data_IF_458380811608
#
_entry.id   IF_458380811608
#
_cell.length_a   1.000
_cell.length_b   1.000
_cell.length_c   1.000
_cell.angle_alpha   90.00
_cell.angle_beta   90.00
_cell.angle_gamma   90.00
#
_symmetry.space_group_name_H-M   'P 1'
#
loop_
_entity.id
_entity.type
_entity.pdbx_description
1 polymer ?
#
# COMPACT_ATOMS: atom_id res chain seq x y z
N UNK A 1 12.23 -1.52 -23.94
CA UNK A 1 10.97 -1.41 -23.54
C UNK A 1 10.21 0.02 -23.20
N UNK A 2 9.27 0.34 -23.42
CA UNK A 2 9.05 1.71 -23.55
C UNK A 2 8.29 1.93 -21.57
N UNK A 3 7.75 3.49 -21.89
CA UNK A 3 7.77 3.49 -20.04
C UNK A 3 6.28 3.27 -19.52
N UNK A 4 5.84 2.08 -20.14
CA UNK A 4 4.37 1.85 -20.33
C UNK A 4 4.11 0.53 -19.68
N UNK A 5 5.09 -0.02 -19.12
CA UNK A 5 5.05 -1.76 -18.46
C UNK A 5 5.65 -1.63 -16.92
N UNK A 6 5.96 -0.72 -16.31
CA UNK A 6 5.98 -0.42 -14.77
C UNK A 6 4.65 -0.54 -14.30
N UNK A 7 4.99 -1.03 -12.96
CA UNK A 7 3.87 -1.50 -12.28
C UNK A 7 4.20 -0.02 -11.35
N UNK A 8 2.98 -0.01 -11.10
CA UNK A 8 2.67 1.68 -9.96
C UNK A 8 2.04 0.68 -8.66
N UNK A 9 3.18 1.25 -7.68
CA UNK A 9 2.67 0.68 -6.40
C UNK A 9 2.49 1.84 -5.60
N UNK A 10 1.67 1.83 -4.90
CA UNK A 10 0.90 2.88 -3.87
C UNK A 10 1.80 2.96 -2.55
N UNK A 11 2.14 3.79 -2.06
CA UNK A 11 3.47 3.11 -0.83
C UNK A 11 2.20 4.00 0.13
N UNK A 12 1.78 3.27 1.02
CA UNK A 12 1.15 3.92 2.28
C UNK A 12 1.60 3.53 3.67
N UNK A 13 2.12 4.45 3.89
CA UNK A 13 3.66 4.50 5.43
C UNK A 13 3.16 5.45 5.99
N UNK A 14 3.75 5.79 7.38
CA UNK A 14 4.24 5.93 8.45
C UNK A 14 5.39 6.14 8.20
N UNK A 15 6.09 7.15 8.91
CA UNK A 15 8.05 7.12 9.37
C UNK A 15 8.51 6.49 8.61
N UNK A 16 8.70 5.71 7.45
CA UNK A 16 9.14 5.43 6.47
C UNK A 16 10.61 6.51 6.15
N UNK A 17 10.45 7.42 6.03
CA UNK A 17 11.47 8.28 5.81
C UNK A 17 12.62 8.47 6.72
N UNK A 18 11.74 8.69 8.30
CA UNK A 18 12.66 8.95 10.01
C UNK A 18 13.08 7.64 9.99
N UNK A 19 12.35 6.53 9.58
CA UNK A 19 13.14 5.21 10.25
C UNK A 19 14.41 5.06 9.02
N UNK A 20 14.52 5.66 8.16
CA UNK A 20 16.11 5.40 6.95
C UNK A 20 15.51 4.44 6.02
N UNK A 21 13.89 3.70 6.06
CA UNK A 21 13.72 2.48 5.40
C UNK A 21 13.01 2.60 3.99
N UNK A 22 12.97 4.65 3.71
CA UNK A 22 12.20 4.64 2.26
C UNK A 22 13.65 4.66 1.13
N UNK A 23 14.76 4.66 1.13
CA UNK A 23 15.50 4.33 0.42
C UNK A 23 15.46 2.67 0.06
N UNK A 24 15.39 2.37 0.91
CA UNK A 24 15.58 0.57 0.56
C UNK A 24 13.77 0.06 -0.34
N UNK A 25 13.11 0.86 0.28
CA UNK A 25 11.91 0.57 -0.47
C UNK A 25 11.78 0.94 -2.00
N UNK A 26 12.59 2.08 -2.04
CA UNK A 26 12.79 2.64 -3.56
C UNK A 26 13.53 2.05 -3.78
N UNK A 27 14.55 1.27 -3.67
CA UNK A 27 15.76 0.56 -4.49
C UNK A 27 15.26 -0.98 -5.07
N UNK A 28 14.13 -1.29 -3.82
CA UNK A 28 13.33 -3.14 -4.31
C UNK A 28 12.70 -2.93 -5.29
N UNK A 29 11.96 -1.77 -5.39
CA UNK A 29 10.87 -1.11 -6.41
C UNK A 29 11.45 -0.88 -7.63
N UNK A 30 12.71 -0.27 -8.06
CA UNK A 30 13.18 -0.07 -8.82
C UNK A 30 13.67 -1.40 -9.58
N UNK A 31 14.40 -2.36 -8.51
CA UNK A 31 15.00 -3.53 -9.56
C UNK A 31 13.94 -4.76 -9.73
N UNK A 32 12.92 -4.40 -9.56
CA UNK A 32 11.38 -4.94 -10.27
C UNK A 32 10.76 -4.56 -11.35
N UNK A 33 10.95 -3.35 -11.77
CA UNK A 33 10.39 -2.47 -12.73
C UNK A 33 9.29 -1.84 -12.24
N UNK A 34 9.14 -1.39 -10.92
CA UNK A 34 7.86 -0.67 -10.74
C UNK A 34 7.93 -0.01 -9.78
N UNK A 35 6.86 1.70 -9.85
CA UNK A 35 7.52 2.69 -9.36
C UNK A 35 6.52 2.72 -7.86
N UNK A 36 6.97 3.71 -6.93
CA UNK A 36 6.38 3.71 -5.22
C UNK A 36 5.79 4.99 -6.11
N UNK A 37 4.28 5.20 -5.89
CA UNK A 37 3.28 6.11 -5.84
C UNK A 37 2.90 6.70 -4.32
N UNK A 38 3.41 7.93 -4.41
CA UNK A 38 2.54 8.73 -3.26
C UNK A 38 0.74 8.83 -3.58
N UNK A 39 -0.36 8.71 -2.86
CA UNK A 39 -1.27 9.42 -2.97
C UNK A 39 -1.37 10.42 -2.86
N UNK A 40 -1.73 11.51 -3.54
CA UNK A 40 -2.14 12.61 -3.49
C UNK A 40 -3.46 12.81 -2.74
N UNK A 41 -3.73 13.56 -1.42
CA UNK A 41 -5.11 13.42 -0.69
C UNK A 41 -5.46 15.03 -0.65
N UNK A 42 -6.55 15.50 -0.11
CA UNK A 42 -7.15 16.37 0.54
C UNK A 42 -6.69 16.63 1.86
N UNK A 43 -6.43 17.63 1.99
CA UNK A 43 -5.72 18.55 3.35
C UNK A 43 -6.98 17.87 4.81
N UNK A 44 -7.85 18.72 3.80
CA UNK A 44 -9.00 18.54 4.44
C UNK A 44 -9.64 16.70 5.23
N UNK A 45 -9.56 15.85 4.47
CA UNK A 45 -9.72 14.56 4.93
C UNK A 45 -8.79 14.01 6.38
N UNK A 46 -7.71 15.22 7.16
CA UNK A 46 -7.31 14.49 8.13
C UNK A 46 -8.22 14.50 8.68
N UNK A 47 -9.21 15.75 9.35
CA UNK A 47 -9.76 16.09 10.52
C UNK A 47 -10.81 14.97 10.64
N UNK A 48 -11.51 14.55 9.47
CA UNK A 48 -12.30 13.72 9.30
C UNK A 48 -12.36 12.28 9.38
N UNK A 49 -10.78 11.52 8.73
CA UNK A 49 -10.28 10.45 8.57
C UNK A 49 -10.55 9.43 9.79
N UNK A 50 -10.18 10.15 11.11
CA UNK A 50 -10.40 9.20 11.99
C UNK A 50 -11.84 8.71 12.69
N UNK A 51 -13.17 9.01 12.25
CA UNK A 51 -14.53 9.14 11.91
C UNK A 51 -14.64 8.34 11.22
N UNK A 52 -14.59 8.28 9.95
CA UNK A 52 -14.97 7.60 8.76
C UNK A 52 -13.93 5.98 9.06
N UNK A 53 -12.73 6.17 9.18
CA UNK A 53 -12.39 4.45 9.71
C UNK A 53 -13.00 3.80 10.98
N UNK A 54 -13.77 4.32 12.09
CA UNK A 54 -13.84 4.36 13.17
C UNK A 54 -12.81 3.86 14.31
N UNK A 55 -11.61 4.53 13.81
CA UNK A 55 -10.35 4.44 14.62
C UNK A 55 -9.53 6.01 14.91
N UNK A 56 -9.87 6.41 15.69
CA UNK A 56 -9.09 7.95 16.29
C UNK A 56 -8.20 7.24 16.55
N UNK A 57 -6.35 8.28 15.97
CA UNK A 57 -5.30 8.41 16.27
C UNK A 57 -4.41 9.13 16.87
N UNK A 58 -3.60 9.61 17.44
CA UNK A 58 -2.87 10.68 18.08
C UNK A 58 -1.90 11.37 17.28
N UNK A 59 -1.57 10.52 16.32
CA UNK A 59 0.02 10.57 15.57
C UNK A 59 -0.77 11.30 13.98
N UNK A 60 0.01 12.33 13.82
CA UNK A 60 -0.50 12.72 12.21
C UNK A 60 -0.15 12.09 10.93
N UNK A 61 1.23 11.08 11.51
CA UNK A 61 1.38 10.35 9.98
C UNK A 61 0.51 8.96 9.97
N UNK A 62 -0.04 8.75 10.81
CA UNK A 62 -0.76 7.62 10.66
C UNK A 62 -2.19 8.48 10.49
N UNK A 63 -3.02 9.18 10.77
CA UNK A 63 -3.34 10.11 10.10
C UNK A 63 -3.83 10.30 8.71
N UNK A 64 -2.52 10.50 8.24
CA UNK A 64 -2.06 11.15 6.80
C UNK A 64 -1.74 9.48 6.35
N UNK A 65 -1.12 8.52 6.85
CA UNK A 65 -1.30 6.58 6.06
C UNK A 65 -2.54 6.74 6.10
N UNK A 66 -4.24 6.93 6.59
CA UNK A 66 -5.25 6.65 6.10
C UNK A 66 -5.82 7.45 5.49
N UNK A 67 -5.68 8.64 5.26
CA UNK A 67 -6.55 9.63 4.06
C UNK A 67 -5.75 9.29 2.95
N UNK A 68 -3.90 8.82 2.97
CA UNK A 68 -3.65 7.76 1.89
C UNK A 68 -4.92 6.68 0.97
N UNK A 69 -4.79 6.06 1.92
CA UNK A 69 -5.33 4.89 1.87
C UNK A 69 -6.81 4.93 1.09
N UNK A 70 -7.59 5.85 1.90
CA UNK A 70 -8.91 6.43 1.02
C UNK A 70 -8.57 6.84 -0.24
N UNK A 71 -7.56 7.48 -1.04
CA UNK A 71 -7.72 8.20 -1.96
C UNK A 71 -7.47 7.13 -2.92
N UNK A 72 -6.25 6.42 -2.65
CA UNK A 72 -6.41 4.80 -3.20
C UNK A 72 -7.67 4.04 -3.35
N UNK A 73 -8.73 4.01 -2.31
CA UNK A 73 -9.59 3.50 -2.60
C UNK A 73 -11.00 4.31 -3.54
N UNK A 74 -10.68 5.31 -3.13
CA UNK A 74 -11.28 6.40 -4.37
C UNK A 74 -10.94 6.67 -5.90
N UNK A 75 -10.00 5.86 -5.94
CA UNK A 75 -8.89 5.71 -7.35
C UNK A 75 -8.67 7.06 -7.93
N UNK A 76 -8.18 7.72 -6.55
CA UNK A 76 -7.63 9.54 -7.02
C UNK A 76 -6.51 9.45 -7.49
N UNK A 77 -5.47 8.37 -6.95
CA UNK A 77 -4.27 7.52 -7.45
C UNK A 77 -4.55 6.03 -8.62
N UNK A 78 -4.03 6.39 -9.75
CA UNK A 78 -3.89 5.50 -10.59
C UNK A 78 -2.55 4.30 -10.31
N UNK A 79 -3.39 3.74 -9.60
CA UNK A 79 -2.19 2.31 -9.14
C UNK A 79 -2.64 1.09 -9.68
N UNK A 80 -1.76 0.00 -9.35
CA UNK A 80 -1.83 -1.57 -10.00
C UNK A 80 -1.98 -2.26 -8.50
N UNK A 81 -1.26 -1.92 -7.54
CA UNK A 81 -1.03 -2.45 -6.26
C UNK A 81 -0.84 -1.31 -5.11
N UNK A 82 -1.14 -2.26 -3.69
CA UNK A 82 -0.67 -1.53 -2.55
C UNK A 82 0.07 -2.17 -1.82
N UNK A 83 1.58 -1.18 -1.52
CA UNK A 83 2.64 -1.63 -0.24
C UNK A 83 1.70 -0.68 0.98
N UNK A 84 1.34 -1.66 2.30
CA UNK A 84 1.47 -0.99 3.29
C UNK A 84 2.69 -0.92 4.34
N UNK A 85 3.07 -0.01 5.16
CA UNK A 85 4.49 -0.23 5.75
C UNK A 85 4.20 0.24 7.50
N UNK A 86 4.41 0.04 7.59
CA UNK A 86 4.55 0.67 9.34
C UNK A 86 5.62 0.21 10.36
N UNK A 87 6.55 1.21 11.16
CA UNK A 87 7.33 0.64 11.87
C UNK A 87 7.12 -0.72 13.34
N UNK A 88 7.74 -1.64 12.95
CA UNK A 88 7.69 -2.86 14.20
C UNK A 88 7.01 -2.66 15.48
N UNK A 89 8.02 -0.82 16.06
CA UNK A 89 8.00 -0.66 17.78
C UNK A 89 6.26 0.08 17.71
N UNK A 90 5.69 0.53 16.47
CA UNK A 90 4.56 1.50 16.97
C UNK A 90 3.05 0.29 17.10
N UNK A 91 2.98 0.46 18.22
CA UNK A 91 1.83 -0.60 18.75
C UNK A 91 0.02 -0.02 17.79
N UNK A 92 -0.12 1.65 17.73
CA UNK A 92 -0.92 2.46 17.34
C UNK A 92 -0.92 1.97 15.66
N UNK A 93 0.29 2.20 14.93
CA UNK A 93 0.74 1.64 13.97
C UNK A 93 0.47 0.12 13.10
N UNK A 94 0.27 -0.47 14.61
CA UNK A 94 -0.05 -2.20 13.83
C UNK A 94 -1.44 -2.41 13.73
N UNK A 95 -1.84 -1.46 14.73
CA UNK A 95 -3.67 -1.45 14.55
C UNK A 95 -4.06 -0.85 13.30
N UNK A 96 -3.77 0.19 13.55
CA UNK A 96 -3.74 1.01 11.83
C UNK A 96 -3.31 0.70 10.50
N UNK A 97 -2.56 -0.28 10.68
CA UNK A 97 -1.59 -1.15 9.31
C UNK A 97 -3.12 -1.99 8.91
N UNK A 98 -3.42 -2.85 9.79
CA UNK A 98 -3.97 -3.98 9.81
C UNK A 98 -5.48 -3.50 8.98
N UNK A 99 -6.17 -2.19 9.87
CA UNK A 99 -7.26 -2.07 9.32
C UNK A 99 -7.25 -1.18 7.87
N UNK A 100 -6.04 -0.27 7.51
CA UNK A 100 -5.80 0.01 6.24
C UNK A 100 -5.76 -1.29 5.44
N UNK A 101 -5.51 -2.26 5.65
CA UNK A 101 -5.21 -3.43 4.62
C UNK A 101 -6.57 -3.57 4.78
N UNK A 102 -7.01 -4.16 5.48
CA UNK A 102 -8.27 -4.32 5.36
C UNK A 102 -9.64 -3.57 4.38
N UNK A 103 -9.06 -1.97 4.92
CA UNK A 103 -9.84 -1.06 4.37
C UNK A 103 -9.80 -1.19 2.61
N UNK A 104 -8.54 -1.09 2.42
CA UNK A 104 -7.99 -1.29 0.58
C UNK A 104 -8.17 -2.97 0.31
N UNK A 105 -8.38 -3.55 1.08
CA UNK A 105 -8.92 -5.10 -0.01
C UNK A 105 -10.04 -5.25 -0.06
N UNK A 106 -10.64 -4.68 1.17
CA UNK A 106 -12.69 -4.39 0.70
C UNK A 106 -13.01 -4.02 -0.34
N UNK A 107 -12.39 -2.98 -0.14
CA UNK A 107 -13.31 -1.79 -0.94
C UNK A 107 -12.59 -1.18 -3.00
N UNK A 108 -11.27 -2.23 -2.67
CA UNK A 108 -10.32 -1.41 -3.61
C UNK A 108 -10.42 -2.40 -5.03
N UNK A 109 -10.79 -4.02 -4.65
CA UNK A 109 -10.05 -5.02 -5.51
C UNK A 109 -8.97 -5.13 -5.68
N UNK A 110 -7.90 -4.09 -5.12
CA UNK A 110 -6.43 -3.85 -5.63
C UNK A 110 -5.54 -5.05 -4.78
N UNK A 111 -4.72 -5.97 -4.87
CA UNK A 111 -3.72 -6.62 -4.64
C UNK A 111 -2.89 -5.30 -3.54
N UNK A 112 -2.93 -5.80 -2.25
CA UNK A 112 -2.48 -5.20 -0.83
C UNK A 112 -1.58 -6.60 -0.23
N UNK A 113 -0.68 -5.52 0.21
CA UNK A 113 0.83 -6.47 1.28
C UNK A 113 0.71 -5.43 2.27
N UNK A 114 0.80 -5.71 3.25
CA UNK A 114 1.38 -4.95 4.56
C UNK A 114 2.61 -5.66 5.03
N UNK A 115 3.64 -4.62 5.28
CA UNK A 115 4.76 -5.02 5.92
C UNK A 115 5.15 -4.26 7.27
N UNK A 116 5.90 -4.68 8.03
CA UNK A 116 6.43 -4.32 9.40
C UNK A 116 7.85 -4.12 9.53
N UNK A 117 8.05 -2.80 9.32
CA UNK A 117 10.11 -2.48 9.00
C UNK A 117 10.51 -2.07 10.64
N UNK A 118 12.10 -2.53 10.22
CA UNK A 118 12.75 -1.83 11.03
C UNK A 118 13.98 -0.86 10.83
N UNK A 119 14.57 -0.46 11.34
CA UNK A 119 15.88 0.44 11.04
C UNK A 119 16.71 -0.08 10.51
N UNK A 120 16.87 -1.40 10.00
CA UNK A 120 17.70 -2.78 9.71
C UNK A 120 17.09 -3.57 8.62
N UNK A 121 15.87 -2.48 8.01
CA UNK A 121 15.02 -3.53 7.21
C UNK A 121 16.12 -2.66 5.55
N UNK A 122 16.23 -4.03 5.13
CA UNK A 122 17.09 -3.96 3.40
C UNK A 122 16.11 -3.99 2.52
N UNK A 123 16.70 -3.41 1.46
CA UNK A 123 15.92 -3.78 0.02
C UNK A 123 15.59 -5.46 -0.12
N UNK A 124 16.76 -5.84 0.23
CA UNK A 124 16.95 -7.44 -0.03
C UNK A 124 15.59 -8.01 0.95
N UNK A 125 15.08 -7.38 1.87
CA UNK A 125 14.19 -8.12 2.81
C UNK A 125 13.14 -7.99 2.51
N UNK A 126 12.85 -6.74 1.24
CA UNK A 126 11.54 -6.35 0.98
C UNK A 126 11.15 -6.62 -0.67
N UNK A 127 12.11 -7.40 -1.12
CA UNK A 127 12.18 -8.00 -2.71
C UNK A 127 11.24 -8.96 -2.76
N UNK A 128 11.22 -10.15 -2.06
CA UNK A 128 10.21 -11.12 -2.02
C UNK A 128 8.80 -10.67 -1.74
N UNK A 129 8.46 -9.88 -1.02
CA UNK A 129 7.28 -9.04 -0.89
C UNK A 129 7.33 -8.39 -2.02
N UNK A 130 7.86 -7.14 -2.49
CA UNK A 130 7.70 -6.17 -3.70
C UNK A 130 7.30 -7.43 -4.82
N UNK A 131 7.77 -8.54 -5.58
CA UNK A 131 7.89 -9.21 -5.96
C UNK A 131 6.80 -10.43 -6.29
N UNK A 132 5.89 -10.53 -5.15
CA UNK A 132 4.80 -11.10 -4.88
C UNK A 132 4.02 -10.06 -5.34
N UNK A 133 3.95 -8.95 -4.97
CA UNK A 133 3.11 -8.08 -5.20
C UNK A 133 2.59 -7.51 -6.43
N UNK A 134 4.12 -6.99 -6.71
CA UNK A 134 4.37 -6.54 -8.54
C UNK A 134 3.69 -8.18 -9.38
N UNK A 135 3.97 -9.30 -9.02
CA UNK A 135 3.67 -10.63 -9.84
C UNK A 135 2.24 -10.99 -10.09
N UNK A 136 1.16 -10.37 -8.68
CA UNK A 136 -0.38 -10.52 -8.84
C UNK A 136 -1.09 -9.11 -9.94
N UNK A 137 -0.03 -8.11 -9.26
CA UNK A 137 -0.51 -7.43 -9.92
C UNK A 137 -0.74 -7.45 -11.68
N UNK A 138 1.01 -7.82 -12.10
CA UNK A 138 0.42 -7.94 -13.20
C UNK A 138 -0.07 -8.87 -13.76
N UNK A 139 -0.58 -10.36 -13.03
CA UNK A 139 -1.23 -11.50 -13.14
C UNK A 139 -2.49 -10.88 -13.15
N UNK A 140 -3.31 -9.95 -12.76
CA UNK A 140 -4.70 -9.67 -12.28
C UNK A 140 -5.58 -9.93 -13.12
N UNK A 141 -5.40 -10.08 -14.30
CA UNK A 141 -6.37 -10.18 -15.48
C UNK A 141 -6.42 -11.61 -16.03
N UNK A 142 -4.78 -12.10 -15.64
CA UNK A 142 -4.96 -14.36 -15.46
C UNK A 142 -5.44 -14.66 -14.26
N UNK A 143 -5.52 -14.04 -13.44
CA UNK A 143 -5.55 -14.78 -12.16
C UNK A 143 -7.84 -14.57 -11.64
N UNK A 144 -8.24 -13.62 -12.77
CA UNK A 144 -9.83 -13.56 -12.61
C UNK A 144 -10.17 -14.75 -13.12
N UNK A 145 -10.71 -15.27 -12.19
CA UNK A 145 -11.69 -16.72 -12.38
C UNK A 145 -13.16 -16.67 -12.74
N UNK A 146 -13.20 -16.94 -14.14
CA UNK A 146 -14.39 -16.93 -15.06
C UNK A 146 -15.55 -17.77 -13.97
N UNK A 147 -15.94 -17.22 -13.61
CA UNK A 147 -17.53 -17.84 -12.57
C UNK A 147 -18.02 -19.22 -13.83
N UNK A 148 -17.91 -20.20 -13.84
CA UNK A 148 -17.88 -21.27 -14.75
C UNK A 148 -19.94 -21.26 -14.39
N UNK A 149 -20.79 -20.60 -14.92
CA UNK A 149 -21.95 -20.91 -14.62
C UNK A 149 -22.47 -22.32 -15.96
N UNK A 150 -22.73 -23.36 -14.83
CA UNK A 150 -22.83 -24.48 -15.69
C UNK A 150 -24.23 -24.49 -16.59
N UNK A 151 -23.96 -24.97 -17.75
CA UNK A 151 -24.85 -25.03 -18.82
C UNK A 151 -26.21 -26.54 -17.66
N UNK A 152 -26.89 -25.92 -16.99
CA UNK A 152 -28.03 -26.27 -17.16
C UNK A 152 -29.31 -25.34 -17.13
#
# INVERSE_FOLDING_TARGET
MSNSDKVKIALVSCGSEYAGVQKELESAASSLNAELVYPEMDVSSLDTIGQEFGLEVASPDLRLMMARAKAVVEGVAKVDGVFVATCFRCAEAAIVRNEVRRYIFEDSGLPVISYSFTERTTAATLLTRMEALTTIAKSKHLLARENQEGLT
#
